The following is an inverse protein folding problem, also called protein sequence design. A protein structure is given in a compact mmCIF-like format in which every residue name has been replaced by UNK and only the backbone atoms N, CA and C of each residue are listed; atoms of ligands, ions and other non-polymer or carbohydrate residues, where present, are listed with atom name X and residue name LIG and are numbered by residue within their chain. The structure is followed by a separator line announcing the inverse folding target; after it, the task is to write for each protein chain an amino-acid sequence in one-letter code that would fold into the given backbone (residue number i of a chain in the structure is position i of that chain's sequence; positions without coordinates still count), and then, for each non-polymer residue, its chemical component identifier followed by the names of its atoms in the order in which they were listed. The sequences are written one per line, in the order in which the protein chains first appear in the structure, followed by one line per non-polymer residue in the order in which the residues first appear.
data_IF_248876294482
#
_entry.id   IF_248876294482
#
_cell.length_a   1.000
_cell.length_b   1.000
_cell.length_c   1.000
_cell.angle_alpha   90.00
_cell.angle_beta   90.00
_cell.angle_gamma   90.00
#
_symmetry.space_group_name_H-M   'P 1'
#
loop_
_entity.id
_entity.type
_entity.pdbx_description
1 polymer ?
#
# COMPACT_ATOMS: atom_id res chain seq x y z
N UNK A 1 -21.98 -42.00 0.19
CA UNK A 1 -20.38 -42.06 -0.31
C UNK A 1 -20.72 -41.01 -0.71
N UNK A 2 -20.09 -39.45 -0.27
CA UNK A 2 -19.81 -37.94 -0.78
C UNK A 2 -17.92 -38.04 -1.34
N UNK A 3 -17.61 -37.63 -2.72
CA UNK A 3 -16.46 -37.57 -2.79
C UNK A 3 -15.78 -36.04 -2.52
N UNK A 4 -14.99 -35.71 -2.11
CA UNK A 4 -13.75 -34.91 -1.11
C UNK A 4 -13.85 -33.27 -1.96
N UNK A 5 -14.35 -32.57 -1.88
CA UNK A 5 -14.12 -31.37 -1.92
C UNK A 5 -13.62 -30.33 -1.29
N UNK A 6 -12.24 -31.33 -0.71
CA UNK A 6 -11.34 -30.49 0.21
C UNK A 6 -9.80 -30.45 -1.23
N UNK A 7 -9.57 -31.11 -1.82
CA UNK A 7 -8.62 -31.63 -2.73
C UNK A 7 -9.28 -30.24 -3.91
N UNK A 8 -9.85 -29.77 -4.04
CA UNK A 8 -10.29 -28.82 -5.29
C UNK A 8 -9.96 -27.26 -4.40
N UNK A 9 -10.40 -27.30 -3.16
CA UNK A 9 -9.93 -25.82 -2.30
C UNK A 9 -8.64 -25.82 -2.10
N UNK A 10 -7.37 -26.68 -1.81
CA UNK A 10 -6.44 -26.87 -1.94
C UNK A 10 -5.01 -26.46 -3.33
N UNK A 11 -6.15 -27.18 -4.17
CA UNK A 11 -5.48 -27.16 -5.43
C UNK A 11 -5.61 -25.66 -6.25
N UNK A 12 -6.51 -24.63 -5.73
CA UNK A 12 -7.20 -23.71 -6.31
C UNK A 12 -6.40 -22.72 -5.27
N UNK A 13 -6.08 -22.94 -4.22
CA UNK A 13 -5.09 -21.78 -3.31
C UNK A 13 -3.80 -21.99 -4.03
N UNK A 14 -3.52 -23.39 -4.39
CA UNK A 14 -2.13 -23.22 -4.58
C UNK A 14 -1.88 -22.72 -5.80
N UNK A 15 -2.80 -22.53 -7.08
CA UNK A 15 -2.65 -22.00 -8.07
C UNK A 15 -2.94 -20.72 -8.18
N UNK A 16 -2.82 -19.85 -6.92
CA UNK A 16 -2.86 -18.57 -6.98
C UNK A 16 -1.98 -17.59 -5.94
N UNK A 17 -0.91 -18.04 -5.68
CA UNK A 17 -0.06 -17.98 -4.96
C UNK A 17 1.33 -17.64 -6.00
N UNK A 18 1.23 -17.55 -7.02
CA UNK A 18 2.64 -16.71 -7.47
C UNK A 18 3.23 -15.48 -6.16
N UNK A 19 4.07 -16.21 -5.48
CA UNK A 19 4.69 -14.95 -4.42
C UNK A 19 5.45 -14.27 -5.18
N UNK A 20 5.57 -12.85 -4.56
CA UNK A 20 6.51 -12.01 -4.60
C UNK A 20 7.75 -12.36 -4.48
N UNK A 21 8.08 -13.17 -4.68
CA UNK A 21 9.75 -13.69 -4.68
C UNK A 21 10.35 -13.54 -5.67
N UNK A 22 9.52 -13.62 -7.13
CA UNK A 22 10.23 -12.92 -8.39
C UNK A 22 10.41 -11.76 -8.67
N UNK A 23 9.30 -10.81 -8.31
CA UNK A 23 9.62 -9.31 -8.24
C UNK A 23 10.84 -9.13 -6.99
N UNK A 24 11.40 -9.71 -6.12
CA UNK A 24 12.01 -9.35 -5.13
C UNK A 24 13.47 -9.83 -5.66
N UNK A 25 13.60 -11.01 -6.94
CA UNK A 25 14.30 -11.11 -7.30
C UNK A 25 14.77 -10.34 -8.12
N UNK A 26 13.92 -9.51 -9.10
CA UNK A 26 14.40 -8.12 -9.97
C UNK A 26 14.77 -7.13 -9.37
N UNK A 27 14.74 -6.47 -7.92
CA UNK A 27 14.94 -5.71 -7.61
C UNK A 27 15.94 -5.42 -6.27
N UNK A 28 15.61 -6.96 -5.65
CA UNK A 28 16.72 -7.34 -4.83
C UNK A 28 18.54 -7.11 -5.42
N UNK A 29 19.06 -7.29 -6.99
CA UNK A 29 20.37 -7.56 -7.27
C UNK A 29 21.46 -6.93 -6.71
N UNK A 30 20.51 -5.70 -5.88
CA UNK A 30 21.82 -5.02 -5.39
C UNK A 30 21.85 -3.34 -6.31
N UNK A 31 22.83 -2.38 -5.69
CA UNK A 31 23.26 -1.00 -6.51
C UNK A 31 22.76 -1.23 -8.16
N UNK A 32 23.89 -2.26 -8.66
CA UNK A 32 24.38 -2.10 -9.92
C UNK A 32 23.39 -3.51 -10.97
N UNK A 33 22.56 -3.99 -10.00
CA UNK A 33 22.28 -5.05 -10.54
C UNK A 33 20.42 -4.90 -10.57
N UNK A 34 19.85 -4.42 -9.62
CA UNK A 34 18.30 -3.78 -9.22
C UNK A 34 18.08 -3.30 -10.67
N UNK A 35 16.57 -4.01 -11.22
CA UNK A 35 15.68 -3.13 -12.34
C UNK A 35 14.57 -2.95 -11.37
N UNK A 36 14.08 -2.22 -12.31
CA UNK A 36 12.80 -1.68 -11.74
C UNK A 36 11.68 -2.29 -12.08
N UNK A 37 10.51 -2.44 -11.34
CA UNK A 37 9.28 -2.98 -12.22
C UNK A 37 8.76 -2.18 -13.07
N UNK A 38 7.60 -2.87 -13.77
CA UNK A 38 6.80 -2.44 -14.36
C UNK A 38 5.62 -1.75 -13.62
N UNK A 39 4.72 -0.90 -13.65
CA UNK A 39 3.21 -0.49 -13.69
C UNK A 39 2.38 -1.47 -12.61
N UNK A 40 2.28 -2.26 -14.03
CA UNK A 40 1.44 -3.62 -13.33
C UNK A 40 2.12 -4.81 -12.73
N UNK A 41 3.43 -5.22 -12.93
CA UNK A 41 4.05 -5.76 -11.74
C UNK A 41 4.33 -5.48 -10.50
N UNK A 42 4.22 -3.64 -10.39
CA UNK A 42 4.60 -3.34 -8.82
C UNK A 42 2.67 -2.96 -8.05
N UNK A 43 1.70 -2.94 -9.16
CA UNK A 43 0.69 -2.98 -9.07
C UNK A 43 0.25 -4.08 -8.37
N UNK A 44 1.02 -5.51 -8.98
CA UNK A 44 0.36 -6.69 -8.44
C UNK A 44 1.54 -7.22 -6.98
N UNK A 45 2.75 -6.59 -7.07
CA UNK A 45 2.85 -6.85 -6.15
C UNK A 45 2.74 -6.45 -4.85
N UNK A 46 2.66 -5.04 -4.48
CA UNK A 46 1.53 -4.32 -3.70
C UNK A 46 0.41 -5.27 -3.37
N UNK A 47 -0.07 -5.52 -4.09
CA UNK A 47 -1.95 -5.50 -3.83
C UNK A 47 -1.51 -6.77 -3.18
N UNK A 48 -0.40 -7.87 -3.01
CA UNK A 48 -0.37 -8.63 -2.65
C UNK A 48 0.11 -8.74 -1.49
N UNK A 49 1.06 -7.83 -0.96
CA UNK A 49 1.25 -7.21 0.88
C UNK A 49 0.31 -6.61 1.03
N UNK A 50 -0.89 -5.69 0.43
CA UNK A 50 -1.79 -5.29 1.29
C UNK A 50 -3.17 -6.23 1.33
N UNK A 51 -3.06 -6.85 0.91
CA UNK A 51 -4.33 -8.00 1.01
C UNK A 51 -3.51 -9.14 2.21
N UNK A 52 -2.33 -9.03 2.74
CA UNK A 52 -1.53 -10.03 3.51
C UNK A 52 -1.48 -11.29 2.67
N UNK A 53 -1.59 -11.57 1.31
CA UNK A 53 -0.94 -13.11 0.98
C UNK A 53 0.21 -13.45 1.16
N UNK A 54 1.24 -12.89 1.27
CA UNK A 54 2.97 -12.98 1.29
C UNK A 54 3.27 -12.55 3.01
N UNK A 55 4.31 -13.86 2.92
CA UNK A 55 5.00 -13.71 4.39
C UNK A 55 5.89 -12.32 4.87
N UNK A 56 5.66 -12.18 5.86
CA UNK A 56 6.88 -11.37 6.53
C UNK A 56 8.22 -11.21 6.47
N UNK A 57 8.80 -12.25 6.05
CA UNK A 57 9.95 -12.14 5.44
C UNK A 57 10.43 -11.32 4.13
N UNK A 58 9.23 -12.03 3.26
CA UNK A 58 8.96 -11.41 2.05
C UNK A 58 8.17 -10.00 2.01
N UNK A 59 7.95 -9.96 2.70
CA UNK A 59 7.79 -8.07 3.02
C UNK A 59 9.15 -7.65 3.40
N UNK A 60 10.07 -7.97 4.34
CA UNK A 60 11.15 -7.67 4.44
C UNK A 60 12.03 -7.49 3.56
N UNK A 61 12.00 -8.45 3.07
CA UNK A 61 12.97 -8.08 2.03
C UNK A 61 12.67 -7.09 0.68
N UNK A 62 11.46 -7.05 0.12
CA UNK A 62 10.60 -6.16 -0.49
C UNK A 62 11.08 -4.92 0.25
N UNK A 63 11.05 -4.75 1.01
CA UNK A 63 11.02 -3.63 1.99
C UNK A 63 12.61 -2.71 1.74
N UNK A 64 13.17 -4.21 2.11
CA UNK A 64 15.00 -3.64 1.83
C UNK A 64 15.63 -3.50 0.31
N UNK A 65 14.94 -4.24 -0.12
CA UNK A 65 15.29 -4.46 -1.54
C UNK A 65 15.19 -2.69 -2.32
N UNK A 66 13.58 -2.55 -2.25
CA UNK A 66 13.08 -0.98 -2.44
C UNK A 66 14.26 -0.03 -1.43
N UNK A 67 14.42 -0.20 -0.54
CA UNK A 67 15.18 1.40 0.23
C UNK A 67 16.69 1.08 -0.59
N UNK A 68 17.54 0.29 -0.72
CA UNK A 68 18.35 0.23 -1.87
C UNK A 68 19.13 0.45 -3.11
N UNK A 69 17.53 0.08 -3.75
CA UNK A 69 17.22 0.53 -5.16
C UNK A 69 16.47 1.69 -5.00
N UNK A 70 16.00 2.05 -4.48
CA UNK A 70 14.98 3.33 -4.73
C UNK A 70 13.77 3.20 -5.63
N UNK A 71 12.31 3.69 -5.38
CA UNK A 71 11.28 3.85 -6.48
C UNK A 71 11.85 4.52 -7.79
N UNK A 72 10.96 3.79 -9.06
CA UNK A 72 10.52 4.92 -9.73
C UNK A 72 9.46 5.25 -9.67
N UNK A 73 9.17 6.32 -10.57
CA UNK A 73 8.04 6.93 -10.72
C UNK A 73 7.00 5.65 -11.20
N UNK A 74 6.81 5.03 -12.19
CA UNK A 74 6.34 3.82 -12.41
C UNK A 74 5.96 2.64 -12.03
N UNK A 75 6.67 2.47 -10.90
CA UNK A 75 6.55 1.88 -9.51
C UNK A 75 5.68 2.60 -8.62
N UNK A 76 6.05 3.59 -8.47
CA UNK A 76 5.03 4.24 -7.22
C UNK A 76 3.58 4.88 -8.28
N UNK A 77 3.23 4.88 -9.48
CA UNK A 77 2.27 4.95 -9.75
C UNK A 77 1.67 3.40 -9.51
N UNK A 78 2.46 2.22 -9.67
CA UNK A 78 1.72 1.30 -9.29
C UNK A 78 0.96 0.57 -8.06
N UNK A 79 1.92 1.38 -7.30
CA UNK A 79 1.59 1.21 -5.58
C UNK A 79 0.58 1.94 -5.44
N UNK A 80 0.21 2.58 -5.75
CA UNK A 80 -0.99 3.95 -6.08
C UNK A 80 -2.21 3.12 -6.56
N UNK A 81 -1.72 2.37 -7.63
CA UNK A 81 -3.10 1.76 -8.26
C UNK A 81 -3.53 0.92 -7.46
N UNK A 82 -2.83 -0.27 -6.60
CA UNK A 82 -2.97 -1.14 -5.46
C UNK A 82 -3.69 -0.69 -4.36
N UNK A 83 -3.07 0.86 -4.36
CA UNK A 83 -4.14 1.21 -2.90
C UNK A 83 -5.11 1.62 -2.97
N UNK A 84 -5.35 2.50 -4.34
CA UNK A 84 -6.64 3.06 -4.59
C UNK A 84 -7.75 1.69 -5.01
N UNK A 85 -7.34 0.82 -5.18
CA UNK A 85 -7.95 -0.48 -5.77
C UNK A 85 -8.91 -1.01 -4.39
N UNK A 86 -8.02 -0.68 -2.98
CA UNK A 86 -8.39 -1.12 -1.78
C UNK A 86 -9.00 -0.39 -0.55
N UNK A 87 -9.16 0.79 -1.21
CA UNK A 87 -9.26 1.97 -0.26
C UNK A 87 -10.67 2.28 -0.13
N UNK A 88 -11.54 2.39 1.31
CA UNK A 88 -12.68 2.89 1.47
C UNK A 88 -12.89 4.31 0.91
N UNK A 89 -12.96 4.30 -0.06
CA UNK A 89 -13.50 5.90 -0.55
C UNK A 89 -14.35 6.80 0.34
N UNK A 90 -14.00 7.90 0.20
CA UNK A 90 -15.10 8.93 1.62
C UNK A 90 -16.02 8.92 0.53
N UNK A 91 -17.38 9.07 0.25
CA UNK A 91 -18.01 10.09 -1.12
C UNK A 91 -17.91 11.50 -0.88
N UNK A 92 -17.75 12.10 -1.99
CA UNK A 92 -17.65 13.45 -2.14
C UNK A 92 -18.42 14.44 -1.75
N UNK A 93 -18.29 15.17 -0.90
CA UNK A 93 -19.14 16.09 -0.03
C UNK A 93 -19.50 17.13 -1.03
N UNK A 94 -20.50 17.63 -0.98
CA UNK A 94 -21.71 19.21 -1.71
C UNK A 94 -20.39 20.32 -1.27
N UNK A 95 -19.70 20.20 -0.14
CA UNK A 95 -19.27 21.83 -0.10
C UNK A 95 -17.46 20.91 -0.06
N UNK A 96 -16.75 22.57 -0.32
CA UNK A 96 -15.52 22.45 0.28
C UNK A 96 -15.24 21.73 1.10
N UNK A 97 -14.21 20.77 1.19
CA UNK A 97 -13.72 20.05 2.48
C UNK A 97 -12.11 20.55 2.76
N UNK A 98 -11.91 20.78 3.49
CA UNK A 98 -10.23 20.58 4.19
C UNK A 98 -9.71 19.74 4.61
N UNK A 99 -8.72 18.98 3.82
CA UNK A 99 -8.40 18.00 4.06
C UNK A 99 -7.10 17.90 5.07
N UNK A 100 -6.83 17.74 6.37
CA UNK A 100 -5.76 17.92 6.99
C UNK A 100 -5.15 16.32 7.30
N UNK A 101 -4.16 15.96 6.73
CA UNK A 101 -2.86 14.87 7.20
C UNK A 101 -2.83 15.07 8.75
N UNK A 102 -2.80 14.40 9.68
CA UNK A 102 -2.23 14.21 11.30
C UNK A 102 -1.10 13.91 11.09
N UNK A 103 -0.52 12.56 10.45
CA UNK A 103 0.51 12.11 10.66
C UNK A 103 1.86 12.55 10.28
N UNK A 104 2.53 12.35 11.16
CA UNK A 104 3.99 12.86 11.14
C UNK A 104 5.00 12.56 12.49
N UNK A 105 5.58 10.67 11.91
CA UNK A 105 6.19 10.28 12.69
C UNK A 105 7.33 10.50 12.92
N UNK A 106 8.16 11.85 12.29
CA UNK A 106 9.58 12.34 12.54
C UNK A 106 9.58 13.80 13.82
N UNK A 107 8.09 14.16 13.67
CA UNK A 107 8.24 15.51 14.83
C UNK A 107 8.76 15.22 16.33
N UNK A 108 9.53 15.94 17.16
CA UNK A 108 10.16 15.92 18.24
C UNK A 108 8.99 17.22 18.85
N UNK A 109 7.86 17.99 18.28
CA UNK A 109 6.98 19.08 18.58
C UNK A 109 5.79 18.05 18.82
N UNK A 110 4.50 18.87 19.35
CA UNK A 110 3.22 18.34 19.72
C UNK A 110 2.61 19.03 18.82
N UNK A 111 2.02 18.25 17.42
CA UNK A 111 0.93 17.97 16.77
C UNK A 111 0.00 18.83 17.07
N UNK A 112 -0.37 19.93 16.54
CA UNK A 112 -1.56 21.07 16.64
C UNK A 112 -2.00 20.83 15.56
N UNK A 113 -2.66 20.21 14.74
CA UNK A 113 -3.24 19.61 13.62
C UNK A 113 -5.11 19.94 14.23
N UNK A 114 -5.00 18.78 15.63
CA UNK A 114 -6.53 18.66 16.20
C UNK A 114 -6.64 20.21 16.32
N UNK A 115 -6.12 21.02 16.76
CA UNK A 115 -6.63 22.46 17.51
C UNK A 115 -6.93 23.10 15.99
N UNK A 116 -6.06 23.09 14.60
CA UNK A 116 -6.49 23.81 13.94
C UNK A 116 -7.63 23.32 13.37
N UNK A 117 -7.87 22.01 13.27
CA UNK A 117 -9.08 21.33 12.53
C UNK A 117 -10.55 22.25 13.97
N UNK A 118 -10.50 22.39 14.86
CA UNK A 118 -10.98 22.56 15.63
C UNK A 118 -11.86 24.21 15.66
N UNK A 119 -10.08 25.36 15.18
CA UNK A 119 -10.56 26.36 14.73
C UNK A 119 -11.03 26.69 13.36
N UNK A 120 -10.99 25.91 12.37
CA UNK A 120 -12.00 25.82 11.16
C UNK A 120 -13.04 25.56 11.13
N UNK A 121 -13.15 24.26 12.11
CA UNK A 121 -14.70 23.95 12.26
C UNK A 121 -15.72 24.97 12.80
N UNK A 122 -15.37 25.86 13.79
CA UNK A 122 -15.89 26.82 14.29
C UNK A 122 -15.88 28.01 13.49
N UNK A 123 -15.45 28.63 12.38
CA UNK A 123 -15.68 29.09 11.44
C UNK A 123 -16.43 28.64 10.06
N UNK A 124 -17.31 27.29 10.49
CA UNK A 124 -17.90 26.97 9.85
C UNK A 124 -17.73 26.09 8.44
N UNK A 125 -16.67 25.74 8.61
CA UNK A 125 -15.75 25.15 7.33
C UNK A 125 -15.50 23.37 7.73
N UNK A 126 -15.85 22.71 6.88
CA UNK A 126 -15.81 21.24 7.15
C UNK A 126 -14.51 20.77 7.08
N UNK A 127 -14.13 20.19 8.10
CA UNK A 127 -12.92 19.47 8.56
C UNK A 127 -12.75 18.29 8.06
N UNK A 128 -11.70 17.80 7.17
CA UNK A 128 -11.63 16.00 7.44
C UNK A 128 -9.81 15.83 7.91
N UNK A 129 -9.97 15.02 9.25
CA UNK A 129 -8.20 14.85 9.67
C UNK A 129 -8.10 13.56 9.71
N UNK A 130 -7.09 13.11 8.77
CA UNK A 130 -6.91 11.77 8.73
C UNK A 130 -4.97 11.51 8.73
N UNK A 131 -5.18 10.30 9.28
CA UNK A 131 -3.35 9.55 9.43
C UNK A 131 -3.15 9.00 10.34
#
# INVERSE_FOLDING_TARGET
MFPDNQQSSEAKKKALTVGISQYIKEIGRGPRGAKPLTRAQATDLFGQVLDGTVTDLEIGAFCLAMRIKGETSEEMAGFLDATHARLNRIPATQRPLIVLPSYNGARKLPVLTPLLALLLAREGLPVLVHG
#
